data_IF_237509856672
#
_entry.id   IF_237509856672
#
_cell.length_a   1.000
_cell.length_b   1.000
_cell.length_c   1.000
_cell.angle_alpha   90.00
_cell.angle_beta   90.00
_cell.angle_gamma   90.00
#
_symmetry.space_group_name_H-M   'P 1'
#
loop_
_entity.id
_entity.type
_entity.pdbx_description
1 polymer ?
#
# COMPACT_ATOMS: atom_id res chain seq x y z
N UNK A 1 12.47 -7.51 1.93
CA UNK A 1 13.84 -6.87 1.29
C UNK A 1 15.30 -6.44 2.74
N UNK A 2 16.43 -6.48 2.05
CA UNK A 2 17.20 -7.32 3.08
C UNK A 2 17.58 -5.63 3.39
N UNK A 3 17.44 -4.05 2.92
CA UNK A 3 17.31 -2.85 3.13
C UNK A 3 16.27 -2.26 3.94
N UNK A 4 15.49 -3.11 4.07
CA UNK A 4 14.50 -1.90 5.22
C UNK A 4 13.40 -1.50 4.60
N UNK A 5 12.34 -1.45 4.85
CA UNK A 5 11.01 -0.93 4.37
C UNK A 5 10.88 -0.06 3.65
N UNK A 6 11.02 1.21 3.99
CA UNK A 6 11.26 2.48 2.83
C UNK A 6 12.58 2.86 2.24
N UNK A 7 13.52 2.28 2.37
CA UNK A 7 14.76 2.46 1.28
C UNK A 7 14.78 1.39 0.16
N UNK A 8 14.30 0.68 0.10
CA UNK A 8 14.66 -0.53 -0.68
C UNK A 8 13.06 -0.82 -1.36
N UNK A 9 12.03 -0.19 -1.18
CA UNK A 9 10.65 -0.05 -1.96
C UNK A 9 10.92 0.34 -3.42
N UNK A 10 10.57 -0.01 -4.68
CA UNK A 10 10.21 0.20 -5.88
C UNK A 10 11.26 -1.44 -6.41
N UNK A 11 12.31 -1.71 -6.12
CA UNK A 11 13.09 -3.18 -6.76
C UNK A 11 12.23 -4.07 -6.35
N UNK A 12 11.73 -4.34 -4.97
CA UNK A 12 10.43 -5.26 -4.16
C UNK A 12 11.33 -6.95 -4.58
N UNK A 13 12.10 -6.92 -4.28
CA UNK A 13 13.08 -8.20 -4.43
C UNK A 13 12.57 -8.49 -2.92
N UNK A 14 12.82 -10.08 -2.93
CA UNK A 14 12.53 -10.68 -1.85
C UNK A 14 14.01 -10.94 -1.38
N UNK A 15 14.04 -10.80 0.19
CA UNK A 15 15.51 -11.57 0.66
C UNK A 15 15.77 -12.51 0.78
N UNK A 16 16.99 -12.99 0.54
CA UNK A 16 17.41 -14.19 0.34
C UNK A 16 17.77 -14.63 1.79
N UNK A 17 17.76 -13.90 2.14
CA UNK A 17 18.01 -14.22 4.07
C UNK A 17 17.18 -14.88 4.95
N UNK A 18 16.29 -13.78 4.48
CA UNK A 18 14.89 -14.16 5.51
C UNK A 18 13.84 -15.14 4.69
N UNK A 19 14.24 -15.26 2.94
CA UNK A 19 13.52 -15.94 2.46
C UNK A 19 14.13 -17.20 1.60
N UNK A 20 15.30 -18.33 2.15
CA UNK A 20 16.12 -18.89 1.80
C UNK A 20 15.45 -20.07 0.61
N UNK A 21 14.41 -20.05 1.05
CA UNK A 21 13.41 -21.11 -0.15
C UNK A 21 12.61 -20.10 -0.62
N UNK A 22 12.65 -18.99 -1.07
CA UNK A 22 11.48 -17.93 -1.85
C UNK A 22 10.11 -17.55 -1.27
N UNK A 23 9.82 -16.77 -1.21
CA UNK A 23 8.11 -16.02 -0.18
C UNK A 23 7.24 -17.39 -0.72
N UNK A 24 7.54 -17.83 -1.93
CA UNK A 24 6.46 -18.68 -1.95
C UNK A 24 6.48 -20.10 -1.19
N UNK A 25 7.21 -20.35 -0.73
CA UNK A 25 7.44 -21.61 0.13
C UNK A 25 6.77 -20.94 1.73
N UNK A 26 6.34 -19.75 1.60
CA UNK A 26 5.82 -19.21 3.09
C UNK A 26 4.43 -19.22 2.89
N UNK A 27 4.21 -18.86 2.00
CA UNK A 27 2.66 -18.56 1.25
C UNK A 27 1.95 -19.93 0.89
N UNK A 28 2.94 -20.86 0.36
CA UNK A 28 2.33 -22.27 0.66
C UNK A 28 1.82 -22.55 1.85
N UNK A 29 2.58 -22.74 2.83
CA UNK A 29 2.61 -23.21 4.63
C UNK A 29 1.45 -22.07 4.61
N UNK A 30 0.89 -20.69 4.45
CA UNK A 30 -0.42 -20.19 4.79
C UNK A 30 -0.99 -20.72 4.33
N UNK A 31 -1.06 -21.05 3.07
CA UNK A 31 -2.54 -22.03 2.45
C UNK A 31 -2.65 -23.28 2.91
N UNK A 32 -2.04 -24.19 3.35
CA UNK A 32 -1.89 -25.60 3.75
C UNK A 32 -2.74 -25.41 5.59
N UNK A 33 -2.49 -23.98 6.20
CA UNK A 33 -3.56 -23.39 7.06
C UNK A 33 -4.62 -23.09 7.28
N UNK A 34 -5.43 -23.23 5.81
CA UNK A 34 -6.51 -22.52 5.26
C UNK A 34 -6.88 -21.24 5.38
N UNK A 35 -5.37 -20.52 5.63
CA UNK A 35 -5.65 -19.34 5.39
C UNK A 35 -5.02 -18.54 3.80
N UNK A 36 -5.64 -17.18 3.80
CA UNK A 36 -5.11 -16.30 2.37
C UNK A 36 -3.87 -15.72 2.70
N UNK A 37 -2.89 -15.59 2.19
CA UNK A 37 -1.72 -15.19 1.77
C UNK A 37 -1.33 -14.23 1.43
N UNK A 38 -0.90 -13.07 2.84
CA UNK A 38 -1.24 -11.59 2.25
C UNK A 38 0.30 -10.52 2.42
N UNK A 39 0.02 -9.69 1.19
CA UNK A 39 2.15 -8.91 1.72
C UNK A 39 1.22 -7.23 1.22
N UNK A 40 2.43 -6.57 1.95
CA UNK A 40 2.60 -5.08 1.58
C UNK A 40 2.96 -4.47 0.58
N UNK A 41 2.52 -3.59 -0.28
CA UNK A 41 3.42 -3.23 -1.16
C UNK A 41 3.08 -1.42 -0.74
N UNK A 42 4.16 -0.86 -1.56
CA UNK A 42 3.98 0.80 -1.80
C UNK A 42 4.15 1.10 -2.85
N UNK A 43 3.62 0.52 -4.19
CA UNK A 43 3.58 0.27 -5.39
C UNK A 43 3.67 1.72 -5.98
N UNK A 44 3.72 3.12 -5.41
CA UNK A 44 3.96 4.84 -5.83
C UNK A 44 5.36 4.74 -6.18
N UNK A 45 6.27 4.88 -5.44
CA UNK A 45 7.51 5.29 -4.77
C UNK A 45 8.70 3.92 -4.71
N UNK A 46 9.73 4.97 -4.69
CA UNK A 46 11.15 4.41 -5.28
C UNK A 46 11.62 4.91 -4.04
N UNK A 47 12.52 3.91 -2.96
CA UNK A 47 13.33 4.18 -1.87
C UNK A 47 14.87 4.36 -2.30
N UNK A 48 15.42 5.43 -1.29
CA UNK A 48 16.77 5.72 -1.67
C UNK A 48 17.65 4.39 -2.02
N UNK A 49 18.00 3.68 -1.60
CA UNK A 49 18.30 2.67 -2.00
C UNK A 49 17.81 1.31 -3.41
N UNK A 50 16.93 1.39 -3.19
CA UNK A 50 16.75 1.37 -4.85
C UNK A 50 17.32 1.32 -6.37
N UNK A 51 17.13 0.36 -7.05
CA UNK A 51 18.08 0.79 -8.12
C UNK A 51 16.98 1.44 -9.21
N UNK A 52 15.43 1.74 -8.95
CA UNK A 52 14.69 2.38 -9.40
C UNK A 52 14.53 3.81 -8.76
N UNK A 53 15.26 4.09 -7.61
CA UNK A 53 15.40 5.24 -7.36
C UNK A 53 16.52 5.98 -8.17
N UNK A 54 17.39 5.36 -9.06
CA UNK A 54 18.36 6.12 -9.77
C UNK A 54 17.72 6.26 -11.70
N UNK A 55 16.47 5.54 -12.02
CA UNK A 55 16.09 5.45 -12.97
C UNK A 55 15.22 7.02 -13.28
N UNK A 56 15.72 8.13 -13.65
CA UNK A 56 14.74 9.25 -13.95
C UNK A 56 13.73 9.03 -14.88
N UNK A 57 14.02 8.28 -15.61
CA UNK A 57 13.13 7.85 -17.23
C UNK A 57 11.58 7.07 -16.33
N UNK A 58 11.62 6.99 -14.88
CA UNK A 58 10.53 6.40 -14.34
C UNK A 58 10.23 7.14 -13.37
N UNK A 59 10.62 8.26 -13.19
CA UNK A 59 10.24 9.22 -11.97
C UNK A 59 9.40 10.55 -12.60
N UNK A 60 8.38 10.83 -11.57
CA UNK A 60 8.13 12.23 -11.41
C UNK A 60 8.93 13.04 -11.42
N UNK A 61 8.33 14.20 -12.45
CA UNK A 61 9.86 15.33 -12.11
C UNK A 61 9.36 16.48 -12.06
N UNK A 62 9.80 17.42 -11.20
CA UNK A 62 9.66 18.84 -11.12
C UNK A 62 10.37 20.05 -11.46
N UNK A 63 10.32 20.86 -12.28
CA UNK A 63 11.59 21.88 -12.50
C UNK A 63 12.50 21.02 -13.84
N UNK A 64 12.64 19.89 -14.25
CA UNK A 64 13.67 18.80 -14.65
C UNK A 64 14.42 17.81 -14.00
N UNK A 65 14.20 18.10 -12.45
CA UNK A 65 14.92 17.34 -11.48
C UNK A 65 13.45 16.39 -10.69
N UNK A 66 14.06 15.17 -10.47
CA UNK A 66 13.21 14.04 -9.99
C UNK A 66 12.75 14.43 -8.60
N UNK A 67 11.19 14.47 -8.43
CA UNK A 67 10.74 14.98 -7.09
C UNK A 67 11.06 13.80 -5.63
N UNK A 68 11.57 14.31 -5.17
CA UNK A 68 12.16 13.73 -3.90
C UNK A 68 11.61 14.11 -2.56
N UNK A 69 11.43 13.50 -1.72
CA UNK A 69 10.76 13.94 -0.60
C UNK A 69 11.21 12.72 0.65
N UNK A 70 12.42 13.20 1.42
CA UNK A 70 12.72 12.59 2.42
C UNK A 70 13.92 11.75 1.61
N UNK A 71 13.67 10.46 1.69
CA UNK A 71 14.28 9.58 1.08
C UNK A 71 13.69 8.54 0.19
N UNK A 72 13.02 8.90 -0.72
CA UNK A 72 11.62 8.15 -1.53
C UNK A 72 11.74 9.55 -2.70
N UNK A 73 11.33 9.09 -4.23
CA UNK A 73 11.07 9.42 -5.20
C UNK A 73 9.97 8.67 -5.55
N UNK A 74 8.85 9.45 -6.30
CA UNK A 74 7.55 8.74 -6.97
C UNK A 74 7.52 7.93 -8.45
N UNK A 75 7.25 7.64 -8.53
CA UNK A 75 6.88 6.64 -9.98
C UNK A 75 5.87 7.57 -10.64
N UNK A 76 6.03 7.82 -12.03
CA UNK A 76 4.91 8.52 -13.37
C UNK A 76 4.24 7.75 -13.55
N UNK A 77 2.69 7.23 -12.92
CA UNK A 77 2.14 6.30 -13.19
C UNK A 77 1.99 6.33 -14.60
N UNK A 78 1.66 7.84 -15.33
CA UNK A 78 1.66 8.36 -16.81
C UNK A 78 2.21 7.55 -17.90
N UNK A 79 3.65 7.06 -17.34
CA UNK A 79 4.66 6.30 -18.44
C UNK A 79 3.79 4.69 -18.56
N UNK A 80 3.70 4.68 -19.64
CA UNK A 80 3.23 3.05 -20.07
C UNK A 80 4.63 2.10 -19.48
N UNK A 81 5.72 2.20 -19.57
CA UNK A 81 7.31 1.67 -18.56
C UNK A 81 7.14 1.59 -17.75
N UNK A 82 6.26 2.53 -16.80
CA UNK A 82 6.31 2.52 -15.30
C UNK A 82 5.30 1.38 -15.00
N UNK A 83 3.81 1.68 -15.78
CA UNK A 83 2.95 0.53 -15.90
C UNK A 83 3.61 -0.90 -16.10
N UNK A 84 4.23 -0.94 -16.41
CA UNK A 84 4.67 -2.29 -17.03
C UNK A 84 5.83 -2.61 -16.09
N UNK A 85 6.56 -1.82 -15.32
CA UNK A 85 7.57 -2.11 -14.61
C UNK A 85 6.73 -2.35 -13.32
N UNK A 86 5.88 -1.78 -12.41
CA UNK A 86 4.96 -2.18 -11.83
C UNK A 86 4.26 -3.75 -11.74
N UNK A 87 3.66 -3.85 -13.19
CA UNK A 87 2.98 -4.88 -13.35
C UNK A 87 4.01 -6.14 -12.83
N UNK A 88 4.90 -6.29 -14.05
CA UNK A 88 6.09 -7.24 -13.67
C UNK A 88 6.39 -7.51 -12.31
N UNK A 89 6.52 -6.57 -11.82
CA UNK A 89 7.22 -6.32 -10.31
C UNK A 89 6.26 -6.98 -9.06
N UNK A 90 5.04 -6.25 -9.61
CA UNK A 90 3.89 -6.67 -8.09
C UNK A 90 3.05 -7.60 -8.94
N UNK A 91 2.38 -7.45 -10.12
CA UNK A 91 1.28 -8.37 -10.24
C UNK A 91 1.99 -9.60 -10.59
N UNK A 92 2.73 -9.75 -11.73
CA UNK A 92 3.36 -11.39 -11.77
C UNK A 92 3.72 -11.81 -10.42
N UNK A 93 4.65 -11.29 -9.36
CA UNK A 93 4.71 -11.57 -8.08
C UNK A 93 3.84 -12.08 -7.73
N UNK A 94 2.64 -11.27 -7.63
CA UNK A 94 1.48 -11.73 -6.58
C UNK A 94 0.93 -12.91 -7.27
N UNK A 95 1.07 -13.09 -8.03
CA UNK A 95 0.63 -14.48 -9.29
C UNK A 95 0.74 -15.31 -8.95
N UNK A 96 2.19 -15.62 -9.43
CA UNK A 96 3.13 -16.62 -9.43
C UNK A 96 3.21 -17.12 -8.09
N UNK A 97 3.78 -16.04 -6.47
CA UNK A 97 4.13 -16.65 -5.30
C UNK A 97 1.90 -17.05 -4.71
N UNK A 98 1.14 -16.63 -5.58
CA UNK A 98 0.25 -17.13 -5.07
C UNK A 98 -0.76 -16.29 -3.73
N UNK A 99 -0.20 -15.30 -3.51
CA UNK A 99 -1.39 -13.87 -2.79
C UNK A 99 -2.23 -13.87 -3.27
N UNK A 100 -3.28 -13.67 -2.30
CA UNK A 100 -4.88 -13.46 -2.61
C UNK A 100 -4.73 -12.18 -1.32
N UNK A 101 -4.41 -11.45 -1.14
CA UNK A 101 -4.34 -10.28 -0.06
C UNK A 101 -2.94 -9.25 0.02
N UNK A 102 -3.55 -8.12 -0.61
CA UNK A 102 -2.62 -6.73 -0.48
C UNK A 102 -2.64 -6.15 0.23
N UNK A 103 -1.83 -5.64 1.05
CA UNK A 103 -1.84 -3.96 1.37
C UNK A 103 -1.24 -3.35 0.46
N UNK A 104 -1.81 -1.98 0.06
CA UNK A 104 -1.24 -1.06 -0.42
C UNK A 104 -1.62 0.29 0.61
N UNK A 105 0.03 0.80 0.37
CA UNK A 105 0.19 2.15 1.12
C UNK A 105 0.67 3.28 0.34
N UNK A 106 0.45 4.12 1.16
CA UNK A 106 1.56 5.56 0.57
C UNK A 106 1.60 6.39 1.73
N UNK A 107 2.97 6.54 2.16
CA UNK A 107 3.50 7.35 3.33
C UNK A 107 4.20 8.62 3.00
N UNK A 108 4.41 9.25 2.37
CA UNK A 108 4.29 10.65 1.52
C UNK A 108 4.46 10.86 0.74
N UNK A 109 4.16 11.77 0.03
CA UNK A 109 3.46 13.04 -0.88
C UNK A 109 4.46 13.76 -1.64
N UNK A 110 4.53 13.99 -2.96
CA UNK A 110 4.89 14.76 -4.02
C UNK A 110 4.50 16.15 -4.09
N UNK A 111 3.75 16.78 -2.84
CA UNK A 111 3.34 18.28 -2.73
C UNK A 111 2.64 18.76 -3.90
N UNK A 112 3.09 19.69 -4.14
CA UNK A 112 1.67 20.52 -5.27
C UNK A 112 1.36 20.21 -6.54
N UNK A 113 2.68 19.01 -7.38
CA UNK A 113 2.27 18.27 -8.44
C UNK A 113 3.69 17.76 -9.19
N UNK A 114 3.58 18.00 -10.28
CA UNK A 114 5.00 17.13 -11.13
C UNK A 114 4.69 18.24 -12.36
N UNK A 115 6.14 18.15 -13.38
CA UNK A 115 5.76 17.93 -14.71
C UNK A 115 4.96 17.49 -15.55
N UNK A 116 4.68 17.73 -16.80
CA UNK A 116 4.33 16.92 -17.93
C UNK A 116 2.57 17.20 -18.15
N UNK A 117 1.86 18.39 -17.95
CA UNK A 117 0.91 19.00 -18.44
C UNK A 117 1.25 20.60 -17.70
N UNK A 118 -0.22 21.29 -18.52
CA UNK A 118 -0.60 22.55 -18.40
C UNK A 118 -0.14 23.08 -17.35
N UNK A 119 0.14 22.63 -15.95
CA UNK A 119 0.49 23.01 -15.04
C UNK A 119 0.58 21.74 -13.90
N UNK A 120 1.33 22.45 -12.74
CA UNK A 120 1.67 21.03 -11.92
C UNK A 120 0.54 20.85 -11.32
N UNK A 121 -0.53 21.29 -11.17
CA UNK A 121 -1.62 20.35 -10.39
C UNK A 121 -2.21 20.03 -11.22
N UNK A 122 -2.52 20.02 -12.02
CA UNK A 122 -2.97 18.93 -13.56
C UNK A 122 -2.30 17.81 -13.82
N UNK A 123 -0.95 18.12 -14.15
CA UNK A 123 -0.20 16.94 -13.91
C UNK A 123 -0.56 15.83 -12.46
N UNK A 124 -0.59 16.52 -11.50
CA UNK A 124 -1.05 15.82 -10.39
C UNK A 124 -1.83 15.55 -10.51
N UNK A 125 -3.23 15.69 -11.27
CA UNK A 125 -4.91 15.07 -11.36
C UNK A 125 -4.65 13.91 -12.35
N UNK A 126 -3.86 13.99 -12.83
CA UNK A 126 -3.54 12.75 -14.09
C UNK A 126 -3.00 11.69 -13.25
N UNK A 127 -1.85 12.01 -12.33
CA UNK A 127 -1.09 11.43 -11.71
C UNK A 127 -2.04 10.29 -10.52
N UNK A 128 -3.04 10.95 -10.30
CA UNK A 128 -4.15 10.24 -9.42
C UNK A 128 -4.87 9.54 -10.13
N UNK A 129 -5.62 10.34 -10.82
CA UNK A 129 -5.84 9.15 -12.41
C UNK A 129 -5.99 7.58 -12.21
N UNK A 130 -4.10 7.79 -12.60
CA UNK A 130 -3.86 6.86 -13.21
C UNK A 130 -3.79 5.70 -12.40
N UNK A 131 -3.15 6.51 -11.00
CA UNK A 131 -2.85 5.79 -10.08
C UNK A 131 -4.15 4.87 -9.04
N UNK A 132 -5.40 5.51 -9.77
CA UNK A 132 -7.01 4.84 -9.74
C UNK A 132 -7.04 4.11 -10.57
N UNK A 133 -6.78 4.12 -11.77
CA UNK A 133 -7.06 3.37 -12.68
C UNK A 133 -6.22 1.93 -12.89
N UNK A 134 -4.75 2.28 -12.48
CA UNK A 134 -4.09 1.05 -11.84
C UNK A 134 -4.33 -0.17 -10.84
N UNK A 135 -5.24 0.57 -9.86
CA UNK A 135 -6.27 -0.56 -9.18
C UNK A 135 -7.42 -1.97 -9.99
N UNK A 136 -7.62 -0.97 -11.05
CA UNK A 136 -8.78 -1.94 -11.69
C UNK A 136 -7.63 -3.03 -12.84
N UNK A 137 -6.63 -2.51 -13.48
CA UNK A 137 -5.14 -3.10 -13.69
C UNK A 137 -5.30 -4.22 -12.77
N UNK A 138 -4.44 -3.91 -11.87
CA UNK A 138 -4.32 -4.85 -10.51
C UNK A 138 -5.35 -6.10 -10.45
N UNK A 139 -7.04 -5.88 -10.42
CA UNK A 139 -7.41 -6.77 -9.99
C UNK A 139 -7.56 -8.03 -11.32
N UNK A 140 -7.64 -7.21 -12.81
CA UNK A 140 -7.75 -8.03 -14.17
C UNK A 140 -6.31 -8.55 -13.73
N UNK A 141 -5.11 -8.77 -13.50
CA UNK A 141 -4.22 -9.16 -13.64
C UNK A 141 -4.10 -10.46 -12.15
N UNK A 142 -4.57 -9.92 -11.32
CA UNK A 142 -4.68 -11.15 -10.26
C UNK A 142 -6.44 -11.45 -9.51
N UNK A 143 -7.04 -11.78 -10.42
CA UNK A 143 -8.44 -11.87 -10.03
C UNK A 143 -8.98 -12.75 -8.67
N UNK A 144 -9.44 -11.86 -7.96
CA UNK A 144 -9.88 -12.50 -6.87
C UNK A 144 -8.74 -11.84 -5.40
N UNK A 145 -7.66 -10.99 -6.09
CA UNK A 145 -7.15 -10.12 -4.91
C UNK A 145 -8.08 -9.57 -3.79
N UNK A 146 -7.97 -9.36 -2.83
CA UNK A 146 -8.67 -8.74 -1.87
C UNK A 146 -7.24 -7.71 -1.47
N UNK A 147 -8.33 -6.37 -1.84
CA UNK A 147 -7.09 -4.78 -1.62
C UNK A 147 -7.64 -4.44 -0.41
N UNK A 148 -6.73 -4.42 0.90
CA UNK A 148 -6.57 -2.84 1.65
C UNK A 148 -5.82 -1.74 0.82
N UNK A 149 -6.70 -0.52 1.62
CA UNK A 149 -6.21 0.15 0.76
C UNK A 149 -5.44 0.85 2.51
N UNK A 150 -4.47 1.79 2.36
CA UNK A 150 -3.83 2.15 3.47
C UNK A 150 -2.80 3.78 3.32
N UNK A 151 -2.78 4.37 3.82
CA UNK A 151 -2.03 5.73 3.51
C UNK A 151 -1.56 6.93 4.94
N UNK A 152 -0.70 5.84 5.20
CA UNK A 152 -0.12 6.59 6.46
C UNK A 152 -1.67 6.16 7.47
N UNK A 153 -2.18 5.06 7.38
CA UNK A 153 -3.67 4.72 7.77
C UNK A 153 -4.51 5.69 6.75
N UNK A 154 -5.95 6.05 7.40
CA UNK A 154 -6.83 6.83 6.66
C UNK A 154 -6.82 7.76 5.67
N UNK A 155 -5.40 8.04 4.94
CA UNK A 155 -5.27 9.23 4.63
C UNK A 155 -5.43 9.44 3.09
N UNK A 156 -6.20 8.26 2.34
CA UNK A 156 -6.73 8.12 0.89
C UNK A 156 -7.79 7.57 1.54
N UNK A 157 -9.53 7.56 2.18
CA UNK A 157 -10.91 6.89 2.29
C UNK A 157 -11.62 7.83 0.94
N UNK A 158 -11.32 8.60 0.27
CA UNK A 158 -11.91 9.54 -0.90
C UNK A 158 -12.84 8.30 -1.51
N UNK A 159 -14.39 8.62 -1.92
CA UNK A 159 -15.19 7.59 -2.48
C UNK A 159 -14.77 6.84 -4.10
N UNK A 160 -13.93 7.29 -4.24
CA UNK A 160 -13.48 7.09 -5.92
C UNK A 160 -12.18 5.82 -5.48
N UNK A 161 -11.61 5.73 -4.41
CA UNK A 161 -10.28 4.94 -4.33
C UNK A 161 -11.63 3.66 -3.38
N UNK A 162 -12.37 4.21 -2.39
CA UNK A 162 -12.94 3.04 -1.80
C UNK A 162 -14.00 2.09 -2.61
N UNK A 163 -14.15 2.86 -3.83
CA UNK A 163 -15.11 1.46 -5.20
C UNK A 163 -13.73 0.89 -5.59
N UNK A 164 -12.48 1.00 -5.42
CA UNK A 164 -11.48 0.12 -6.13
C UNK A 164 -11.03 -0.88 -5.41
N UNK A 165 -11.38 -0.56 -4.08
CA UNK A 165 -10.39 -1.33 -3.10
C UNK A 165 -11.59 -2.49 -2.29
N UNK A 166 -11.08 -3.02 -1.80
CA UNK A 166 -12.02 -4.06 -0.79
C UNK A 166 -12.55 -3.81 0.53
N UNK A 167 -10.95 -2.88 1.11
CA UNK A 167 -11.38 -2.14 2.38
C UNK A 167 -10.28 -1.59 2.90
N UNK A 168 -10.07 -0.81 3.70
CA UNK A 168 -9.46 0.47 3.87
C UNK A 168 -8.66 0.11 5.38
N UNK A 169 -7.73 0.44 5.89
CA UNK A 169 -6.94 0.56 7.04
C UNK A 169 -6.79 2.02 7.25
N UNK A 170 -7.99 2.27 8.59
CA UNK A 170 -8.34 3.74 8.93
C UNK A 170 -7.67 4.37 9.61
N UNK A 171 -6.50 3.71 10.18
CA UNK A 171 -5.71 4.36 10.91
C UNK A 171 -4.08 4.22 11.61
N UNK A 172 -3.54 4.56 11.83
CA UNK A 172 -2.39 4.27 12.45
C UNK A 172 -2.50 4.27 13.78
N UNK A 173 -3.57 4.36 14.28
CA UNK A 173 -3.13 4.46 16.05
C UNK A 173 -3.58 3.22 16.76
N UNK A 174 -2.37 3.00 18.02
CA UNK A 174 -2.32 1.78 18.35
C UNK A 174 -2.90 1.58 20.00
N UNK A 175 -3.53 3.01 20.47
CA UNK A 175 -4.11 3.02 21.86
C UNK A 175 -5.28 2.64 21.67
N UNK A 176 -5.99 1.81 22.96
CA UNK A 176 -6.98 1.28 23.29
C UNK A 176 -8.10 2.69 23.68
N UNK A 177 -8.01 3.90 23.82
CA UNK A 177 -8.74 4.77 24.00
C UNK A 177 -8.83 5.72 22.66
N UNK A 178 -8.18 5.27 21.84
CA UNK A 178 -8.11 6.45 20.40
C UNK A 178 -8.62 5.61 19.21
N UNK A 179 -8.37 4.20 19.25
CA UNK A 179 -8.98 3.21 18.13
C UNK A 179 -10.57 3.50 18.31
N UNK A 180 -11.50 3.37 19.12
CA UNK A 180 -12.68 3.65 18.89
C UNK A 180 -13.44 4.86 18.69
N UNK A 181 -12.82 5.75 19.46
CA UNK A 181 -12.66 7.09 18.64
C UNK A 181 -13.04 7.39 17.30
N UNK A 182 -11.76 6.91 16.45
CA UNK A 182 -11.21 7.00 14.97
C UNK A 182 -12.40 5.59 14.19
N UNK A 183 -12.73 5.16 15.16
CA UNK A 183 -13.75 3.67 14.09
C UNK A 183 -14.65 4.39 14.22
N UNK A 184 -15.31 4.77 15.39
CA UNK A 184 -17.17 5.22 15.40
C UNK A 184 -17.01 6.38 14.32
N UNK A 185 -15.81 7.19 13.85
CA UNK A 185 -15.57 8.22 13.17
C UNK A 185 -15.96 8.07 11.65
N UNK A 186 -14.92 7.31 11.40
CA UNK A 186 -14.86 6.59 9.99
C UNK A 186 -15.65 5.93 9.38
N UNK A 187 -16.77 5.37 10.46
CA UNK A 187 -17.85 4.82 10.07
C UNK A 187 -19.02 5.60 9.10
N UNK A 188 -18.85 7.08 8.98
CA UNK A 188 -19.67 8.34 9.01
C UNK A 188 -18.84 8.78 7.29
N UNK A 189 -17.69 8.00 7.21
CA UNK A 189 -17.09 8.13 5.57
C UNK A 189 -17.47 7.27 4.63
N UNK A 190 -17.27 5.71 5.26
CA UNK A 190 -16.93 4.55 4.68
C UNK A 190 -18.18 3.77 5.32
N UNK A 191 -18.38 2.51 4.74
CA UNK A 191 -19.05 1.06 5.17
C UNK A 191 -18.65 0.74 6.02
N UNK A 192 -19.14 0.32 7.17
CA UNK A 192 -18.26 -1.20 8.33
C UNK A 192 -17.46 -2.14 7.63
N UNK A 193 -18.54 -2.51 6.64
CA UNK A 193 -17.65 -3.85 5.83
C UNK A 193 -16.65 -3.39 5.12
N UNK A 194 -16.11 -2.26 4.91
CA UNK A 194 -14.54 -1.73 4.41
C UNK A 194 -13.93 -1.02 5.45
N UNK A 195 -14.31 -1.20 6.64
CA UNK A 195 -13.55 -0.20 7.92
C UNK A 195 -12.33 -2.02 8.37
N UNK A 196 -11.14 -1.60 8.11
CA UNK A 196 -10.60 -2.30 8.77
C UNK A 196 -9.93 -1.58 10.12
N UNK A 197 -10.81 -2.31 11.56
CA UNK A 197 -10.11 -1.73 13.13
C UNK A 197 -8.99 -2.78 13.18
N UNK A 198 -8.13 -2.07 13.71
CA UNK A 198 -7.22 -2.91 14.53
C UNK A 198 -7.39 -3.25 15.87
N UNK A 199 -7.65 -4.72 17.02
CA UNK A 199 -7.12 -4.55 17.78
C UNK A 199 -5.66 -4.86 18.04
N UNK A 200 -5.12 -3.91 18.74
CA UNK A 200 -3.99 -4.08 19.51
C UNK A 200 -3.29 -4.57 20.50
N UNK A 201 -3.21 -5.52 20.54
CA UNK A 201 -2.69 -6.43 21.90
C UNK A 201 -1.53 -6.79 22.38
N UNK A 202 -0.74 -6.32 23.63
CA UNK A 202 0.16 -6.59 23.80
C UNK A 202 0.50 -7.23 25.14
N UNK A 203 1.73 -8.37 24.92
CA UNK A 203 2.00 -9.20 26.53
C UNK A 203 1.69 -8.37 27.95
N UNK A 204 1.43 -6.88 28.05
CA UNK A 204 1.77 -6.53 29.26
C UNK A 204 -0.01 -6.70 29.80
N UNK A 205 -0.91 -5.92 28.38
CA UNK A 205 -2.02 -5.87 28.78
C UNK A 205 -2.74 -6.22 29.94
N UNK A 206 -3.76 -5.50 30.48
CA UNK A 206 -4.78 -6.64 31.48
C UNK A 206 -5.79 -6.83 30.78
N UNK A 207 -6.80 -7.69 31.06
CA UNK A 207 -7.65 -8.45 30.48
C UNK A 207 -8.58 -7.50 30.63
N UNK A 208 -8.79 -6.05 31.24
CA UNK A 208 -9.70 -4.87 30.72
C UNK A 208 -9.44 -4.26 29.37
N UNK A 209 -8.01 -4.31 28.99
CA UNK A 209 -7.74 -3.78 28.25
C UNK A 209 -7.81 -4.41 26.67
N UNK A 210 -7.03 -5.74 26.75
CA UNK A 210 -7.54 -7.03 25.91
C UNK A 210 -9.16 -6.96 25.55
N UNK A 211 -10.09 -7.20 26.16
CA UNK A 211 -11.30 -6.71 26.24
C UNK A 211 -11.57 -5.60 25.59
N UNK A 212 -11.27 -4.40 25.67
CA UNK A 212 -11.41 -3.33 25.07
C UNK A 212 -11.69 -3.22 23.86
N UNK A 213 -10.18 -3.67 23.50
CA UNK A 213 -9.29 -3.49 21.95
C UNK A 213 -10.00 -4.63 21.13
N UNK A 214 -10.37 -5.62 22.02
CA UNK A 214 -11.01 -6.56 21.08
C UNK A 214 -12.70 -6.67 20.83
N UNK A 215 -13.55 -5.96 21.52
CA UNK A 215 -14.72 -5.25 21.20
C UNK A 215 -14.57 -3.95 20.47
N UNK A 216 -13.88 -3.26 20.37
CA UNK A 216 -13.81 -2.43 19.73
C UNK A 216 -13.39 -2.49 18.21
N UNK A 217 -12.78 -3.49 17.85
CA UNK A 217 -12.70 -4.16 16.71
C UNK A 217 -14.00 -4.75 15.93
N UNK A 218 -15.08 -5.27 16.75
CA UNK A 218 -16.09 -6.15 16.51
C UNK A 218 -17.38 -5.26 15.43
N UNK A 219 -17.24 -3.99 15.68
CA UNK A 219 -18.19 -3.13 15.23
C UNK A 219 -17.78 -2.02 13.98
#
# INVERSE_FOLDING_TARGET
DDCGWCNATGDWEPSKTLFPRGVKAVADLIRAQGMVPGIWFEFEVAGRDSRAFQKEELLLMRDGVPLTTKNRRFFDLRKEKVQAYIQQKMCDFLRENGFGYLKIDYNDNYGMGCDGAESLGEAGRQVAEESLGWLGKLKEAVPGIVIENCSSGGGRIEPLRMQKVSMCSFSDAHECDEIPLVAANVSRVIPARQSQIWAVLREQDSVSRIVWSLTAAMF
#
